data_IF_027472265225
#
_entry.id   IF_027472265225
#
_cell.length_a   1.000
_cell.length_b   1.000
_cell.length_c   1.000
_cell.angle_alpha   90.00
_cell.angle_beta   90.00
_cell.angle_gamma   90.00
#
_symmetry.space_group_name_H-M   'P 1'
#
loop_
_entity.id
_entity.type
_entity.pdbx_description
1 polymer ?
#
# COMPACT_ATOMS: atom_id res chain seq x y z
N UNK A 1 -35.32 12.37 -31.92
CA UNK A 1 -35.26 13.00 -30.45
C UNK A 1 -34.96 12.57 -28.90
N UNK A 2 -35.94 11.95 -28.79
CA UNK A 2 -36.19 10.81 -27.54
C UNK A 2 -35.17 9.68 -27.54
N UNK A 3 -35.25 8.64 -28.76
CA UNK A 3 -34.27 7.93 -28.77
C UNK A 3 -32.98 8.02 -28.77
N UNK A 4 -32.42 9.22 -29.25
CA UNK A 4 -30.72 9.53 -29.13
C UNK A 4 -30.44 10.61 -27.76
N UNK A 5 -31.86 11.26 -26.91
CA UNK A 5 -31.72 11.32 -25.40
C UNK A 5 -30.99 10.06 -24.80
N UNK A 6 -32.20 9.23 -24.77
CA UNK A 6 -31.93 7.86 -24.12
C UNK A 6 -30.83 7.07 -24.33
N UNK A 7 -30.12 7.21 -25.56
CA UNK A 7 -28.72 6.71 -25.99
C UNK A 7 -27.72 7.24 -25.14
N UNK A 8 -27.74 8.76 -24.28
CA UNK A 8 -26.46 9.71 -24.47
C UNK A 8 -26.62 9.43 -22.88
N UNK A 9 -27.67 9.45 -22.65
CA UNK A 9 -27.70 9.09 -21.20
C UNK A 9 -27.18 7.23 -20.58
N UNK A 10 -27.85 6.38 -21.13
CA UNK A 10 -27.15 5.26 -20.85
C UNK A 10 -25.37 5.29 -21.59
N UNK A 11 -24.66 6.11 -22.22
CA UNK A 11 -23.55 5.90 -22.93
C UNK A 11 -22.96 6.29 -21.48
N UNK A 12 -23.52 8.12 -21.23
CA UNK A 12 -23.03 8.68 -19.84
C UNK A 12 -23.15 8.02 -18.49
N UNK A 13 -23.87 6.79 -18.21
CA UNK A 13 -23.87 6.03 -16.98
C UNK A 13 -22.30 5.52 -17.20
N UNK A 14 -22.79 4.59 -18.14
CA UNK A 14 -21.11 3.15 -18.12
C UNK A 14 -20.05 4.20 -18.11
N UNK A 15 -19.89 5.84 -18.69
CA UNK A 15 -18.54 5.86 -18.41
C UNK A 15 -18.20 7.08 -17.04
N UNK A 16 -19.43 6.64 -15.70
CA UNK A 16 -18.93 7.83 -15.38
C UNK A 16 -18.75 6.87 -13.86
N UNK A 17 -18.75 5.36 -13.99
CA UNK A 17 -18.54 4.71 -12.94
C UNK A 17 -17.04 4.69 -12.76
N UNK A 18 -16.63 4.92 -11.46
CA UNK A 18 -15.32 4.98 -11.27
C UNK A 18 -14.66 2.95 -10.93
N UNK A 19 -13.61 2.83 -11.62
CA UNK A 19 -12.90 1.58 -12.05
C UNK A 19 -12.22 1.37 -10.69
N UNK A 20 -12.01 0.11 -10.57
CA UNK A 20 -10.93 -0.73 -9.68
C UNK A 20 -9.24 -0.07 -9.77
N UNK A 21 -8.64 0.56 -9.23
CA UNK A 21 -7.28 0.57 -9.73
C UNK A 21 -7.23 2.26 -10.26
N UNK A 22 -8.74 2.88 -10.16
CA UNK A 22 -8.97 4.87 -9.85
C UNK A 22 -8.33 5.29 -8.60
N UNK A 23 -8.56 4.58 -7.79
CA UNK A 23 -8.45 5.02 -6.42
C UNK A 23 -6.87 4.69 -5.93
N UNK A 24 -6.71 6.10 -5.56
CA UNK A 24 -5.28 5.90 -5.10
C UNK A 24 -4.90 6.84 -3.36
N UNK A 25 -3.82 6.42 -2.93
CA UNK A 25 -4.04 6.69 -1.27
C UNK A 25 -3.03 7.46 -0.79
N UNK A 26 -2.76 8.68 -0.58
CA UNK A 26 -1.76 9.54 -0.26
C UNK A 26 -1.60 9.52 1.06
N UNK A 27 -0.70 8.56 1.57
CA UNK A 27 0.01 8.21 3.11
C UNK A 27 1.19 9.31 3.29
N UNK A 28 1.18 9.48 4.70
CA UNK A 28 2.79 10.05 5.09
C UNK A 28 3.82 8.83 5.95
N UNK A 29 4.65 8.15 5.44
CA UNK A 29 5.82 7.30 5.91
C UNK A 29 6.51 8.19 6.83
N UNK A 30 6.35 9.40 7.22
CA UNK A 30 7.38 10.19 8.04
C UNK A 30 8.01 9.78 9.14
N UNK A 31 7.07 9.06 10.08
CA UNK A 31 7.09 8.97 11.26
C UNK A 31 7.81 6.82 11.15
N UNK A 32 9.14 7.02 11.14
CA UNK A 32 9.38 5.51 11.11
C UNK A 32 9.60 5.18 12.84
N UNK A 33 9.08 3.78 12.80
CA UNK A 33 9.07 2.86 14.16
C UNK A 33 9.91 1.85 14.27
N UNK A 34 10.08 1.67 12.98
CA UNK A 34 11.16 -0.05 12.85
C UNK A 34 11.18 0.05 11.74
N UNK A 35 13.08 -0.72 11.80
CA UNK A 35 13.37 -1.04 10.15
C UNK A 35 14.72 -2.11 10.03
N UNK A 36 14.18 -2.82 8.99
CA UNK A 36 15.03 -3.93 8.66
C UNK A 36 15.94 -3.49 7.56
N UNK A 37 17.18 -4.24 7.34
CA UNK A 37 17.73 -4.40 6.06
C UNK A 37 17.48 -6.07 5.48
N UNK A 38 17.14 -5.62 4.54
CA UNK A 38 17.17 -7.06 3.18
C UNK A 38 17.28 -6.55 1.89
N UNK A 39 18.57 -7.45 1.48
CA UNK A 39 19.48 -7.46 0.55
C UNK A 39 20.28 -5.99 0.17
N UNK A 40 19.67 -5.19 -0.33
CA UNK A 40 19.67 -4.02 -0.83
C UNK A 40 18.81 -3.03 -0.74
N UNK A 41 18.13 -3.13 -0.17
CA UNK A 41 16.46 -2.41 0.37
C UNK A 41 16.67 -2.19 1.94
N UNK A 42 16.45 -1.20 2.21
CA UNK A 42 15.85 -0.67 3.83
C UNK A 42 14.31 -0.45 3.93
N UNK A 43 13.20 -1.90 4.77
CA UNK A 43 12.56 -1.58 4.98
C UNK A 43 12.12 -0.84 6.15
N UNK A 44 10.65 -0.03 6.27
CA UNK A 44 10.77 0.60 7.13
C UNK A 44 9.53 0.24 7.55
N UNK A 45 8.76 0.31 9.10
CA UNK A 45 7.43 0.37 9.76
C UNK A 45 7.40 1.62 9.32
N UNK A 46 6.67 2.13 9.31
CA UNK A 46 5.72 3.80 9.52
C UNK A 46 4.61 4.11 9.74
N UNK A 47 3.82 4.98 10.16
CA UNK A 47 2.47 4.77 10.06
C UNK A 47 1.92 5.40 8.47
N UNK A 48 2.25 5.02 7.82
CA UNK A 48 1.93 5.51 6.06
C UNK A 48 2.21 4.70 5.45
N UNK A 49 2.73 3.02 6.28
CA UNK A 49 2.78 2.14 5.17
C UNK A 49 4.37 1.53 5.58
N UNK A 50 4.53 0.25 4.72
CA UNK A 50 5.69 -0.38 4.44
C UNK A 50 6.73 0.85 4.00
N UNK A 51 7.26 1.35 4.44
CA UNK A 51 8.38 2.70 3.05
C UNK A 51 9.79 1.28 3.24
N UNK A 52 9.96 1.40 1.45
CA UNK A 52 10.97 0.92 0.90
C UNK A 52 12.17 1.77 0.31
N UNK A 53 13.36 1.94 0.97
CA UNK A 53 14.40 2.39 -0.57
C UNK A 53 15.34 1.51 -0.83
N UNK A 54 15.24 2.06 -1.44
CA UNK A 54 16.14 0.60 -2.87
C UNK A 54 17.83 1.37 -3.01
N UNK A 55 18.59 0.45 -2.49
CA UNK A 55 19.66 1.67 -2.44
C UNK A 55 20.95 1.36 -3.51
N UNK A 56 20.18 0.54 -4.58
CA UNK A 56 20.97 0.47 -5.87
C UNK A 56 20.21 1.28 -6.79
N UNK A 57 19.12 1.92 -6.97
CA UNK A 57 18.41 2.86 -7.61
C UNK A 57 18.05 4.37 -6.80
N UNK A 58 18.82 3.86 -5.54
CA UNK A 58 18.52 5.30 -4.44
C UNK A 58 17.05 6.09 -4.57
N UNK A 59 15.83 5.42 -4.96
CA UNK A 59 14.62 4.89 -4.88
C UNK A 59 13.80 5.22 -3.42
N UNK A 60 13.02 5.29 -2.85
CA UNK A 60 11.49 5.33 -2.08
C UNK A 60 10.70 5.21 -3.41
N UNK A 61 10.17 3.83 -2.36
CA UNK A 61 8.43 3.04 -2.56
C UNK A 61 7.55 3.37 -1.16
N UNK A 62 6.16 3.11 -1.62
CA UNK A 62 6.02 2.91 0.06
C UNK A 62 4.69 1.75 -0.55
N UNK A 63 4.08 0.98 0.23
CA UNK A 63 3.50 -0.22 -0.08
C UNK A 63 2.03 0.13 1.01
N UNK A 64 1.06 0.25 0.70
CA UNK A 64 -0.29 0.88 1.14
C UNK A 64 -1.23 -0.56 1.77
N UNK A 65 -2.68 0.32 1.81
CA UNK A 65 -3.34 -0.54 1.93
C UNK A 65 -4.19 -1.31 0.61
N UNK A 66 -3.98 -0.79 -0.64
CA UNK A 66 -4.09 -0.84 -1.90
C UNK A 66 -3.37 -1.64 -2.45
N UNK A 67 -1.91 -2.06 -1.85
CA UNK A 67 -1.22 -2.58 -2.53
C UNK A 67 -1.01 -4.19 -1.60
N UNK A 68 -2.27 -4.13 -0.62
CA UNK A 68 -2.82 -5.67 0.11
C UNK A 68 -1.87 -5.37 1.84
N UNK A 69 -1.86 -4.42 2.15
CA UNK A 69 -1.58 -4.14 3.52
C UNK A 69 -2.71 -4.16 4.16
N UNK A 70 -2.82 -4.66 5.56
CA UNK A 70 -3.77 -4.78 6.20
C UNK A 70 -4.36 -3.32 6.79
N UNK A 71 -3.33 -2.32 7.35
CA UNK A 71 -3.65 -1.54 7.75
C UNK A 71 -2.66 -0.72 7.44
N UNK A 72 -2.72 0.82 7.08
CA UNK A 72 -1.22 1.33 6.92
C UNK A 72 -0.44 1.98 8.12
N UNK A 73 -0.77 2.23 9.31
CA UNK A 73 -0.13 2.21 10.66
C UNK A 73 0.65 1.21 10.91
N UNK A 74 1.89 0.63 10.96
CA UNK A 74 3.21 -0.22 11.66
C UNK A 74 3.74 -0.08 12.66
N UNK A 75 3.88 -0.74 13.38
CA UNK A 75 4.66 -0.59 14.82
C UNK A 75 5.91 -1.18 14.77
N UNK A 76 5.88 -2.19 13.94
CA UNK A 76 7.09 -3.15 14.13
C UNK A 76 7.58 -3.93 12.43
N UNK A 77 8.67 -4.51 12.69
CA UNK A 77 9.13 -5.26 11.17
C UNK A 77 9.42 -6.50 11.79
N UNK A 78 9.81 -7.07 11.21
CA UNK A 78 11.09 -8.58 11.45
C UNK A 78 11.03 -9.64 10.19
N UNK A 79 12.39 -10.22 10.02
CA UNK A 79 12.55 -10.67 8.99
C UNK A 79 12.66 -12.73 9.44
N UNK A 80 11.90 -13.57 8.70
CA UNK A 80 12.32 -14.24 9.20
C UNK A 80 13.43 -15.28 8.06
N UNK A 81 13.85 -16.47 8.82
CA UNK A 81 14.73 -17.13 8.37
C UNK A 81 14.54 -17.69 6.42
N UNK A 82 13.19 -17.65 6.21
CA UNK A 82 12.61 -17.97 4.69
C UNK A 82 12.42 -16.53 4.07
N UNK A 83 12.78 -15.10 4.70
CA UNK A 83 13.25 -14.26 3.98
C UNK A 83 11.68 -13.16 3.90
N UNK A 84 10.30 -13.93 4.60
CA UNK A 84 9.30 -13.56 4.61
C UNK A 84 9.33 -12.27 5.76
N UNK A 85 8.65 -11.25 5.69
CA UNK A 85 8.60 -9.87 6.52
C UNK A 85 7.26 -9.91 7.19
N UNK A 86 7.36 -10.01 8.99
CA UNK A 86 6.35 -9.96 9.53
C UNK A 86 6.21 -8.90 9.90
N UNK A 87 5.19 -7.75 10.55
CA UNK A 87 4.57 -6.61 9.95
C UNK A 87 3.81 -6.59 11.09
N UNK A 88 4.03 -6.36 12.46
CA UNK A 88 2.87 -5.58 13.52
C UNK A 88 1.99 -4.15 13.20
N UNK A 89 0.71 -4.37 13.01
CA UNK A 89 0.03 -3.13 13.03
C UNK A 89 -0.05 -2.55 14.29
N UNK A 90 -0.18 -1.03 14.59
CA UNK A 90 -0.37 -0.09 15.59
C UNK A 90 -1.31 -0.43 16.17
N UNK A 91 -1.40 0.15 17.40
CA UNK A 91 -2.85 0.63 18.75
C UNK A 91 -3.64 1.53 17.57
N UNK A 92 -4.83 1.19 17.99
CA UNK A 92 -5.99 0.21 18.90
C UNK A 92 -6.19 -0.61 17.54
N UNK A 93 -5.97 -0.74 17.01
CA UNK A 93 -7.01 -1.81 15.90
C UNK A 93 -6.05 -3.20 15.70
N UNK A 94 -4.21 -2.78 15.78
CA UNK A 94 -3.24 -4.08 15.90
C UNK A 94 -3.44 -5.48 15.54
N UNK A 95 -2.59 -5.46 14.34
CA UNK A 95 -2.90 -6.57 13.45
C UNK A 95 -1.23 -7.57 13.30
N UNK A 96 -1.29 -8.40 12.98
CA UNK A 96 -0.21 -8.76 12.33
C UNK A 96 -0.44 -9.89 10.96
N UNK A 97 0.74 -9.39 10.03
CA UNK A 97 0.80 -9.61 8.62
C UNK A 97 1.90 -10.06 8.06
N UNK A 98 1.91 -11.19 7.14
CA UNK A 98 2.88 -11.87 6.84
C UNK A 98 3.46 -10.92 5.36
N UNK A 99 4.60 -10.75 4.74
CA UNK A 99 5.02 -10.17 3.36
C UNK A 99 6.03 -10.86 2.67
N UNK A 100 6.12 -11.57 1.39
CA UNK A 100 7.01 -11.96 0.31
C UNK A 100 7.54 -11.03 -0.26
N UNK A 101 8.66 -10.73 -0.03
CA UNK A 101 9.19 -9.72 -1.01
C UNK A 101 9.69 -10.51 -2.64
N UNK A 102 9.99 -11.44 -2.21
CA UNK A 102 10.08 -12.46 -3.86
C UNK A 102 9.57 -11.90 -4.70
#
# INVERSE_FOLDING_TARGET
>A
MIQSIFVFLTASILVSQSRLGDWESYTSPLIIHDLIELDSKVLCATEGGLLIYDETSEKFSTLINIDGLIGTNLNVIEKDLYGNIWMGGASPNGFVQVYDPS
#
